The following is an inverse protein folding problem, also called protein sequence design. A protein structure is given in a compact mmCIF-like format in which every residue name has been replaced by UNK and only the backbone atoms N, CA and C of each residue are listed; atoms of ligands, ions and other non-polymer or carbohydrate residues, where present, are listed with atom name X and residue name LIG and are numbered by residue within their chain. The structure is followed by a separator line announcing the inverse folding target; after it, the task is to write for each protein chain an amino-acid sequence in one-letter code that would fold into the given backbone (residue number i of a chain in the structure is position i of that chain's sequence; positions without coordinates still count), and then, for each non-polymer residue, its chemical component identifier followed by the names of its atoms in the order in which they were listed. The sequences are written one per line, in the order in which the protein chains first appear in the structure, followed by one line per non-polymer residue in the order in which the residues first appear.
data_IF_187121419917
#
_entry.id   IF_187121419917
#
_cell.length_a   1.000
_cell.length_b   1.000
_cell.length_c   1.000
_cell.angle_alpha   90.00
_cell.angle_beta   90.00
_cell.angle_gamma   90.00
#
_symmetry.space_group_name_H-M   'P 1'
#
loop_
_entity.id
_entity.type
_entity.pdbx_description
1 polymer ?
#
# COMPACT_ATOMS: atom_id res chain seq x y z
N UNK A 1 9.77 -17.17 -2.38
CA UNK A 1 10.11 -17.96 -3.42
C UNK A 1 9.18 -16.94 -4.55
N UNK A 2 7.73 -16.74 -4.35
CA UNK A 2 6.79 -16.45 -5.17
C UNK A 2 6.63 -15.05 -6.47
N UNK A 3 7.55 -14.34 -5.80
CA UNK A 3 7.55 -12.33 -6.19
C UNK A 3 8.72 -12.14 -7.39
N UNK A 4 9.74 -13.08 -7.15
CA UNK A 4 11.24 -12.76 -7.81
C UNK A 4 11.38 -12.78 -9.40
N UNK A 5 10.14 -13.32 -10.39
CA UNK A 5 9.96 -12.93 -11.39
C UNK A 5 9.11 -12.60 -12.07
N UNK A 6 8.14 -11.83 -11.61
CA UNK A 6 7.27 -11.14 -11.63
C UNK A 6 7.32 -10.00 -12.63
N UNK A 7 6.94 -8.93 -13.07
CA UNK A 7 6.68 -7.52 -13.76
C UNK A 7 6.05 -6.57 -12.29
N UNK A 8 6.34 -5.64 -11.82
CA UNK A 8 5.36 -4.85 -10.76
C UNK A 8 4.50 -4.27 -11.18
N UNK A 9 3.87 -4.17 -12.18
CA UNK A 9 2.67 -3.68 -12.73
C UNK A 9 1.89 -4.82 -12.77
N UNK A 10 2.41 -6.35 -12.91
CA UNK A 10 1.56 -7.55 -13.07
C UNK A 10 0.73 -7.69 -11.57
N UNK A 11 1.95 -7.57 -10.21
CA UNK A 11 1.60 -7.53 -9.27
C UNK A 11 0.80 -6.54 -8.58
N UNK A 12 0.69 -5.86 -9.30
CA UNK A 12 -0.04 -4.35 -8.89
C UNK A 12 -1.92 -4.75 -9.13
N UNK A 13 -1.50 -5.21 -10.45
CA UNK A 13 -2.69 -5.34 -10.91
C UNK A 13 -3.40 -6.62 -10.34
N UNK A 14 -2.89 -7.98 -10.00
CA UNK A 14 -3.70 -8.54 -9.04
C UNK A 14 -4.09 -8.09 -7.96
N UNK A 15 -3.42 -7.40 -6.69
CA UNK A 15 -3.53 -6.74 -5.89
C UNK A 15 -4.44 -5.92 -5.81
N UNK A 16 -4.80 -5.14 -7.22
CA UNK A 16 -6.45 -4.16 -7.32
C UNK A 16 -7.22 -5.06 -7.79
N UNK A 17 -6.92 -6.18 -8.26
CA UNK A 17 -8.47 -7.43 -8.34
C UNK A 17 -8.75 -7.56 -7.11
N UNK A 18 -8.02 -7.82 -6.20
CA UNK A 18 -8.39 -8.90 -4.88
C UNK A 18 -8.68 -7.19 -3.83
N UNK A 19 -8.44 -6.15 -3.97
CA UNK A 19 -9.08 -5.07 -3.38
C UNK A 19 -10.78 -4.80 -3.83
N UNK A 20 -10.78 -4.87 -5.27
CA UNK A 20 -12.31 -4.70 -6.22
C UNK A 20 -13.21 -5.66 -5.54
N UNK A 21 -12.23 -7.09 -5.28
CA UNK A 21 -13.61 -8.18 -4.76
C UNK A 21 -14.37 -7.68 -3.75
N UNK A 22 -13.16 -7.58 -2.56
CA UNK A 22 -13.59 -7.27 -0.88
C UNK A 22 -14.61 -6.02 -1.25
N UNK A 23 -14.27 -4.87 -1.62
CA UNK A 23 -14.97 -3.56 -2.02
C UNK A 23 -16.39 -3.81 -2.52
N UNK A 24 -16.17 -4.45 -3.75
CA UNK A 24 -17.57 -5.38 -4.18
C UNK A 24 -17.95 -6.00 -3.33
N UNK A 25 -17.92 -7.24 -2.71
CA UNK A 25 -18.48 -7.69 -1.40
C UNK A 25 -19.24 -6.79 -0.51
N UNK A 26 -18.28 -5.51 -0.24
CA UNK A 26 -18.96 -5.23 1.00
C UNK A 26 -19.95 -3.94 0.54
N UNK A 27 -20.28 -3.50 -0.60
CA UNK A 27 -21.72 -2.84 -1.37
C UNK A 27 -22.70 -3.90 -1.69
N UNK A 28 -22.28 -5.35 -1.79
CA UNK A 28 -23.38 -6.29 -1.65
C UNK A 28 -24.41 -6.39 -0.56
N UNK A 29 -23.55 -6.03 0.33
CA UNK A 29 -24.51 -6.17 1.84
C UNK A 29 -25.39 -4.90 1.91
N UNK A 30 -26.73 -5.23 2.67
CA UNK A 30 -27.69 -4.58 2.55
C UNK A 30 -27.78 -3.36 3.91
N UNK A 31 -26.49 -3.58 4.23
CA UNK A 31 -25.72 -2.74 5.40
C UNK A 31 -25.79 -1.51 5.19
N UNK A 32 -25.66 -0.39 6.07
CA UNK A 32 -25.92 1.13 5.73
C UNK A 32 -24.75 0.96 5.87
N UNK A 33 -23.91 0.78 7.14
CA UNK A 33 -22.67 0.73 7.88
C UNK A 33 -21.60 0.64 6.63
N UNK A 34 -21.71 -0.64 6.09
CA UNK A 34 -21.06 -1.18 4.95
C UNK A 34 -20.99 -0.73 4.04
N UNK A 35 -21.47 0.18 3.29
CA UNK A 35 -21.66 0.62 2.18
C UNK A 35 -21.12 1.76 2.63
N UNK A 36 -21.16 2.44 4.01
CA UNK A 36 -20.49 3.96 3.64
C UNK A 36 -19.13 3.36 3.57
N UNK A 37 -18.65 2.02 4.72
CA UNK A 37 -17.15 1.75 4.58
C UNK A 37 -16.87 1.15 3.23
N UNK A 38 -17.28 0.78 2.83
CA UNK A 38 -17.03 0.50 0.94
C UNK A 38 -16.41 1.68 0.31
N UNK A 39 -17.42 3.15 0.37
CA UNK A 39 -17.00 4.14 -0.33
C UNK A 39 -15.88 4.58 0.31
N UNK A 40 -15.45 4.70 1.67
CA UNK A 40 -14.39 5.18 1.96
C UNK A 40 -12.97 4.11 1.57
N UNK A 41 -13.22 2.44 1.46
CA UNK A 41 -12.47 2.02 0.71
C UNK A 41 -12.11 1.68 -0.92
N UNK A 42 -13.12 2.34 -1.38
CA UNK A 42 -12.84 2.83 -3.00
C UNK A 42 -12.36 4.20 -2.66
N UNK A 43 -12.59 4.98 -2.35
CA UNK A 43 -11.25 6.62 -2.28
C UNK A 43 -9.80 5.85 -1.71
N UNK A 44 -9.95 4.98 -1.07
CA UNK A 44 -8.39 4.66 -0.73
C UNK A 44 -8.08 3.80 -1.75
N UNK A 45 -8.62 3.03 -2.37
CA UNK A 45 -8.09 2.34 -3.45
C UNK A 45 -7.98 3.15 -5.13
N UNK A 46 -8.62 4.26 -5.07
CA UNK A 46 -8.15 5.10 -6.26
C UNK A 46 -7.18 6.11 -5.99
N UNK A 47 -6.41 6.07 -4.70
CA UNK A 47 -5.30 7.12 -4.33
C UNK A 47 -3.98 5.87 -4.58
N UNK A 48 -4.41 4.74 -3.69
CA UNK A 48 -3.15 3.70 -4.07
C UNK A 48 -2.80 3.38 -5.22
N UNK A 49 -4.04 3.21 -6.14
CA UNK A 49 -3.90 2.69 -7.39
C UNK A 49 -2.85 3.69 -8.10
N UNK A 50 -3.08 5.11 -8.22
CA UNK A 50 -2.91 6.57 -9.01
C UNK A 50 -1.42 6.41 -8.68
N UNK A 51 -0.87 6.45 -7.15
CA UNK A 51 0.70 6.49 -6.84
C UNK A 51 0.96 5.18 -7.16
N UNK A 52 1.09 4.00 -7.36
CA UNK A 52 1.72 2.85 -7.96
C UNK A 52 1.97 3.10 -9.05
N UNK A 53 0.85 3.20 -9.98
CA UNK A 53 0.77 3.39 -11.31
C UNK A 53 1.87 4.24 -11.78
N UNK A 54 2.09 5.78 -11.35
CA UNK A 54 2.79 6.25 -11.22
C UNK A 54 4.48 6.15 -10.75
N UNK A 55 4.34 5.87 -9.35
CA UNK A 55 5.69 4.61 -8.78
C UNK A 55 6.35 3.65 -10.23
N UNK A 56 5.48 3.36 -10.90
CA UNK A 56 5.68 2.56 -11.96
C UNK A 56 6.55 2.58 -12.97
N UNK A 57 6.11 3.98 -13.51
CA UNK A 57 6.02 4.69 -14.44
C UNK A 57 7.73 5.11 -14.01
N UNK A 58 7.91 5.89 -13.21
CA UNK A 58 8.88 6.23 -12.69
C UNK A 58 10.56 5.40 -12.23
N UNK A 59 9.84 3.97 -12.08
CA UNK A 59 10.74 3.36 -11.55
C UNK A 59 11.33 2.44 -13.14
N UNK A 60 10.11 2.42 -14.40
CA UNK A 60 10.62 1.87 -15.98
C UNK A 60 11.45 3.10 -15.87
N UNK A 61 11.32 4.43 -16.18
CA UNK A 61 12.57 5.28 -16.69
C UNK A 61 14.17 5.45 -16.16
N UNK A 62 14.31 4.95 -14.87
CA UNK A 62 15.51 4.87 -14.35
C UNK A 62 16.07 3.10 -14.74
N UNK A 63 15.04 2.48 -14.27
CA UNK A 63 15.85 0.67 -14.28
C UNK A 63 15.46 0.50 -15.57
N UNK A 64 14.74 0.74 -16.63
CA UNK A 64 14.41 0.43 -18.06
C UNK A 64 13.60 -0.64 -18.09
N UNK A 65 13.60 -1.43 -16.91
CA UNK A 65 12.72 -2.75 -16.89
C UNK A 65 11.72 -2.66 -15.56
N UNK A 66 10.53 -3.46 -15.67
CA UNK A 66 9.93 -3.47 -14.53
C UNK A 66 9.87 -5.03 -13.91
N UNK A 67 10.74 -5.81 -14.30
CA UNK A 67 10.99 -7.18 -13.39
C UNK A 67 12.00 -6.74 -12.29
N UNK A 68 11.03 -7.31 -11.34
CA UNK A 68 11.42 -7.32 -9.88
C UNK A 68 12.68 -7.87 -9.63
N UNK A 69 13.39 -9.12 -10.46
CA UNK A 69 14.28 -10.00 -10.11
C UNK A 69 15.87 -8.45 -10.46
N UNK A 70 15.64 -7.94 -11.86
CA UNK A 70 16.37 -7.25 -12.00
C UNK A 70 16.64 -5.97 -11.22
N UNK A 71 15.69 -5.42 -11.46
CA UNK A 71 15.67 -3.92 -9.99
C UNK A 71 16.55 -4.26 -8.75
N UNK A 72 16.29 -5.70 -8.47
CA UNK A 72 16.69 -5.93 -7.13
C UNK A 72 18.37 -6.27 -7.23
N UNK A 73 19.02 -6.94 -8.83
CA UNK A 73 20.16 -6.81 -9.09
C UNK A 73 20.69 -5.42 -8.92
N UNK A 74 20.35 -4.42 -9.91
CA UNK A 74 20.74 -2.90 -10.24
C UNK A 74 20.61 -2.32 -8.60
N UNK A 75 20.00 -2.54 -7.49
CA UNK A 75 19.83 -1.97 -6.40
C UNK A 75 21.35 -2.27 -5.73
N UNK A 76 21.41 -3.46 -6.08
CA UNK A 76 22.95 -4.04 -5.20
C UNK A 76 24.23 -3.49 -6.31
N UNK A 77 24.10 -2.76 -6.99
CA UNK A 77 25.32 -1.91 -8.11
C UNK A 77 25.29 -0.50 -7.80
N UNK A 78 23.87 -0.18 -7.37
CA UNK A 78 23.81 1.48 -7.88
C UNK A 78 22.98 1.99 -6.90
N UNK A 79 22.71 1.63 -5.97
CA UNK A 79 21.78 2.59 -4.77
C UNK A 79 20.72 3.57 -5.49
N UNK A 80 19.50 2.52 -5.75
CA UNK A 80 18.73 2.65 -6.49
C UNK A 80 17.69 3.94 -5.50
N UNK A 81 17.85 3.89 -4.54
CA UNK A 81 17.28 4.59 -3.46
C UNK A 81 17.51 6.27 -3.47
N UNK A 82 19.15 6.36 -4.30
CA UNK A 82 19.46 7.77 -4.14
C UNK A 82 18.60 8.64 -5.50
N UNK A 83 18.33 8.06 -6.06
CA UNK A 83 17.75 8.05 -7.99
C UNK A 83 16.19 8.38 -7.31
N UNK A 84 15.78 7.71 -6.71
CA UNK A 84 14.06 7.14 -6.70
C UNK A 84 13.65 7.27 -4.58
N UNK A 85 13.83 8.50 -3.85
CA UNK A 85 13.81 8.37 -2.46
C UNK A 85 12.50 9.15 -2.35
N UNK A 86 11.63 9.86 -3.49
CA UNK A 86 10.33 9.95 -3.34
C UNK A 86 9.24 9.09 -3.55
N UNK A 87 10.01 8.01 -4.70
CA UNK A 87 8.82 6.98 -4.81
C UNK A 87 9.13 5.86 -4.00
N UNK A 88 10.24 5.74 -2.88
CA UNK A 88 10.25 4.72 -2.37
C UNK A 88 9.27 5.62 -1.18
N UNK A 89 9.85 6.53 -0.58
CA UNK A 89 8.39 6.97 0.28
C UNK A 89 7.56 7.07 0.10
N UNK A 90 6.68 7.35 -1.09
CA UNK A 90 5.24 7.05 -1.70
C UNK A 90 4.82 5.69 -1.62
N UNK A 91 5.53 4.52 -1.37
CA UNK A 91 5.39 3.21 -2.01
C UNK A 91 4.94 2.64 -0.24
N UNK A 92 5.99 3.84 0.53
CA UNK A 92 5.98 3.20 1.91
C UNK A 92 4.66 3.98 2.53
N UNK A 93 4.47 4.66 2.44
CA UNK A 93 3.13 5.55 2.69
C UNK A 93 1.32 4.81 1.97
N UNK A 94 1.94 4.16 0.73
CA UNK A 94 0.89 3.23 0.42
C UNK A 94 0.48 2.19 1.80
N UNK A 95 2.27 1.29 2.18
CA UNK A 95 2.29 0.07 3.03
C UNK A 95 1.41 0.46 4.12
N UNK A 96 1.71 1.86 4.41
CA UNK A 96 0.67 2.49 5.68
C UNK A 96 -0.67 2.23 5.83
N UNK A 97 -1.72 3.03 4.56
CA UNK A 97 -2.33 3.13 4.12
C UNK A 97 -3.37 1.86 3.93
N UNK A 98 -2.25 1.02 3.39
CA UNK A 98 -2.92 -1.06 3.28
C UNK A 98 -3.26 -0.93 4.60
N UNK A 99 -2.20 -1.03 5.77
CA UNK A 99 -2.19 -1.53 7.16
C UNK A 99 -3.50 -0.56 8.17
N UNK A 100 -4.06 0.64 7.42
CA UNK A 100 -4.60 1.54 7.88
C UNK A 100 -4.10 1.98 9.54
N UNK A 101 -2.75 2.33 9.44
CA UNK A 101 -2.37 3.01 10.49
C UNK A 101 -1.57 4.38 10.47
N UNK A 102 -1.88 4.70 11.54
CA UNK A 102 -1.45 6.17 11.95
C UNK A 102 -2.37 7.66 11.28
N UNK A 103 -2.27 8.43 10.65
CA UNK A 103 -2.54 9.65 10.09
C UNK A 103 -3.49 8.68 8.93
N UNK A 104 -3.07 7.74 8.35
CA UNK A 104 -3.58 7.09 7.14
C UNK A 104 -4.99 6.29 7.13
N UNK A 105 -5.31 6.22 8.53
CA UNK A 105 -6.53 5.30 8.34
C UNK A 105 -7.64 5.80 7.80
N UNK A 106 -8.21 5.17 7.32
CA UNK A 106 -9.57 5.39 6.37
C UNK A 106 -10.71 4.96 7.22
N UNK A 107 -10.55 4.91 9.11
CA UNK A 107 -12.14 3.45 9.54
C UNK A 107 -12.44 2.44 9.07
N UNK A 108 -11.45 1.72 8.20
CA UNK A 108 -11.70 0.59 7.82
C UNK A 108 -12.00 -0.80 8.82
N UNK A 109 -11.19 -0.74 9.93
CA UNK A 109 -11.16 -1.82 10.91
C UNK A 109 -12.27 -1.65 12.11
N UNK A 110 -12.97 -0.34 12.08
CA UNK A 110 -13.96 -1.03 13.12
C UNK A 110 -13.40 -0.68 14.65
N UNK A 111 -12.44 0.04 14.59
CA UNK A 111 -12.16 0.66 15.97
C UNK A 111 -13.15 1.39 16.72
N UNK A 112 -13.06 2.25 15.75
CA UNK A 112 -14.18 3.20 16.44
C UNK A 112 -15.62 2.78 16.92
N UNK A 113 -15.78 3.18 18.27
CA UNK A 113 -17.22 2.87 18.49
C UNK A 113 -18.17 4.04 18.09
N UNK A 114 -18.45 4.36 17.03
CA UNK A 114 -19.57 4.99 16.39
C UNK A 114 -20.00 4.06 15.69
N UNK A 115 -21.62 4.29 15.53
CA UNK A 115 -22.32 4.03 14.28
C UNK A 115 -22.01 3.35 13.34
N UNK A 116 -21.03 4.34 12.71
CA UNK A 116 -20.19 4.68 11.23
C UNK A 116 -19.03 3.94 11.51
N UNK A 117 -18.85 3.35 12.24
CA UNK A 117 -17.29 3.20 12.64
C UNK A 117 -17.50 1.56 12.36
N UNK A 118 -18.60 1.04 11.52
CA UNK A 118 -18.59 -0.91 11.29
C UNK A 118 -17.09 -1.09 10.07
N UNK A 119 -16.57 -1.73 10.59
CA UNK A 119 -15.98 -2.31 9.66
C UNK A 119 -15.94 -2.88 8.30
N UNK A 120 -15.25 -2.52 7.53
CA UNK A 120 -15.51 -3.14 6.01
C UNK A 120 -15.62 -4.60 6.10
N UNK A 121 -15.13 -5.20 6.78
CA UNK A 121 -15.03 -6.02 7.03
C UNK A 121 -16.61 -7.18 7.80
N UNK A 122 -17.22 -6.30 8.56
CA UNK A 122 -19.08 -6.14 9.06
C UNK A 122 -19.62 -7.26 8.26
N UNK A 123 -19.68 -7.21 7.08
CA UNK A 123 -20.90 -7.95 6.16
C UNK A 123 -20.08 -9.63 6.14
N UNK A 124 -19.05 -9.79 6.48
CA UNK A 124 -18.58 -11.54 6.22
C UNK A 124 -18.55 -12.28 7.22
N UNK A 125 -18.98 -13.39 7.41
CA UNK A 125 -18.59 -13.91 8.65
C UNK A 125 -18.02 -15.12 8.41
N UNK A 126 -17.81 -15.72 9.40
CA UNK A 126 -16.84 -17.24 9.57
C UNK A 126 -15.89 -17.44 8.90
N UNK A 127 -16.55 -18.35 7.96
CA UNK A 127 -14.96 -19.26 7.06
C UNK A 127 -14.42 -17.75 5.76
N UNK A 128 -15.61 -17.06 5.46
CA UNK A 128 -15.26 -15.98 4.52
C UNK A 128 -14.62 -14.51 5.23
N UNK A 129 -14.69 -14.90 6.25
CA UNK A 129 -13.73 -13.58 7.05
C UNK A 129 -12.38 -13.61 7.45
N UNK A 130 -12.59 -14.80 7.47
CA UNK A 130 -10.77 -15.92 7.73
C UNK A 130 -9.80 -16.02 6.66
N UNK A 131 -10.50 -15.90 5.24
CA UNK A 131 -9.95 -16.04 4.11
C UNK A 131 -9.53 -14.62 3.33
N UNK A 132 -10.16 -13.60 3.67
CA UNK A 132 -10.34 -11.84 3.68
C UNK A 132 -9.39 -11.87 4.55
N UNK A 133 -9.13 -11.81 5.89
CA UNK A 133 -8.20 -11.57 6.55
C UNK A 133 -7.00 -11.79 6.10
N UNK A 134 -6.60 -13.83 5.89
CA UNK A 134 -5.38 -14.21 5.14
C UNK A 134 -4.90 -13.30 3.85
N UNK A 135 -5.72 -13.33 3.24
CA UNK A 135 -5.22 -12.80 1.67
C UNK A 135 -4.76 -11.24 2.32
N UNK A 136 -5.44 -10.19 3.15
CA UNK A 136 -4.91 -9.26 3.50
C UNK A 136 -3.54 -9.39 3.90
N UNK A 137 -3.21 -9.87 5.28
CA UNK A 137 -1.64 -10.49 5.73
C UNK A 137 -0.92 -10.71 4.44
N UNK A 138 -1.19 -11.88 3.51
CA UNK A 138 -0.23 -11.81 2.43
C UNK A 138 -0.40 -10.56 1.49
N UNK A 139 -1.02 -9.70 1.10
CA UNK A 139 -1.01 -8.39 0.67
C UNK A 139 0.22 -7.67 1.44
N UNK A 140 -0.08 -7.21 2.95
CA UNK A 140 1.29 -6.64 3.62
C UNK A 140 2.21 -7.41 2.96
N UNK A 141 2.59 -8.84 3.64
CA UNK A 141 3.71 -9.35 3.17
C UNK A 141 4.71 -8.94 1.75
N UNK A 142 3.27 -9.11 0.63
CA UNK A 142 3.95 -8.21 -0.68
C UNK A 142 4.28 -6.58 -0.76
N UNK A 143 3.63 -5.78 -0.35
CA UNK A 143 4.30 -4.91 0.03
C UNK A 143 5.17 -4.76 0.70
N UNK A 144 5.91 -5.40 1.26
CA UNK A 144 6.88 -5.21 2.71
C UNK A 144 7.84 -5.55 1.52
N UNK A 145 7.66 -6.96 0.89
CA UNK A 145 8.92 -7.40 0.29
C UNK A 145 8.94 -6.51 -1.45
N UNK A 146 7.55 -5.99 -1.90
CA UNK A 146 8.32 -4.89 -3.07
C UNK A 146 9.48 -4.03 -2.30
N UNK A 147 8.70 -3.26 -1.50
CA UNK A 147 9.72 -2.48 -0.97
C UNK A 147 11.12 -2.94 -0.60
N UNK A 148 11.70 -4.33 -0.21
CA UNK A 148 12.89 -4.46 -0.02
C UNK A 148 13.44 -4.71 -1.45
N UNK A 149 13.46 -4.38 -2.89
CA UNK A 149 14.18 -4.21 -3.95
C UNK A 149 14.52 -3.26 -3.63
N UNK A 150 14.07 -1.92 -3.53
CA UNK A 150 14.94 -0.46 -3.36
C UNK A 150 15.66 -0.70 -2.27
N UNK A 151 16.31 -1.20 -1.29
CA UNK A 151 16.92 -1.03 -0.45
C UNK A 151 18.22 -1.91 -1.30
N UNK A 152 19.74 -1.17 -1.20
CA UNK A 152 20.97 -1.58 -1.54
C UNK A 152 21.87 -2.70 -0.76
N UNK A 153 21.03 -3.50 0.09
CA UNK A 153 21.48 -4.05 0.97
C UNK A 153 21.01 -6.11 0.79
N UNK A 154 21.76 -6.54 1.17
CA UNK A 154 21.36 -8.16 0.93
C UNK A 154 19.81 -8.38 0.98
N UNK A 155 19.25 -9.10 0.01
CA UNK A 155 17.78 -9.34 -0.17
C UNK A 155 16.84 -9.91 1.57
N UNK A 156 17.78 -10.38 2.17
CA UNK A 156 17.61 -10.94 3.55
C UNK A 156 17.38 -10.06 3.93
N UNK A 157 18.35 -9.09 4.30
CA UNK A 157 18.45 -7.76 5.50
C UNK A 157 17.44 -6.90 5.05
N UNK A 158 17.51 -6.40 3.91
CA UNK A 158 16.61 -5.43 2.98
C UNK A 158 15.11 -5.86 3.54
N UNK A 159 14.98 -6.84 3.01
CA UNK A 159 13.26 -7.58 4.49
C UNK A 159 13.30 -7.42 5.25
N UNK A 160 13.85 -7.70 6.47
CA UNK A 160 14.48 -7.47 7.71
C UNK A 160 14.02 -6.22 7.55
N UNK A 161 14.90 -5.34 7.46
CA UNK A 161 15.11 -3.91 7.89
C UNK A 161 13.43 -3.21 7.61
N UNK A 162 12.78 -3.33 6.45
CA UNK A 162 11.72 -3.05 6.59
C UNK A 162 10.49 -3.60 7.26
N UNK A 163 10.53 -4.88 7.79
CA UNK A 163 9.51 -5.50 8.20
C UNK A 163 9.63 -5.24 9.48
N UNK A 164 10.96 -4.40 10.09
CA UNK A 164 11.31 -4.24 11.55
C UNK A 164 11.02 -2.61 11.40
N UNK A 165 10.98 -2.13 10.56
CA UNK A 165 10.41 -0.57 10.23
C UNK A 165 8.68 -0.56 10.20
N UNK A 166 8.43 -1.28 9.93
CA UNK A 166 6.51 -1.75 9.33
C UNK A 166 6.21 -1.92 11.19
N UNK A 167 7.03 -2.82 11.40
CA UNK A 167 6.50 -3.07 12.99
C UNK A 167 7.01 -1.96 14.15
N UNK A 168 7.44 -0.76 13.84
CA UNK A 168 7.78 0.03 14.60
C UNK A 168 6.39 1.09 14.17
N UNK A 169 6.27 0.84 13.45
CA UNK A 169 5.18 2.03 13.01
C UNK A 169 4.11 1.35 13.41
N UNK A 170 3.66 0.16 13.53
CA UNK A 170 2.29 -0.68 13.72
C UNK A 170 2.52 -0.25 15.58
N UNK A 171 3.28 0.19 16.14
CA UNK A 171 3.82 0.06 17.82
C UNK A 171 3.90 1.35 17.83
N UNK A 172 4.15 2.31 16.98
CA UNK A 172 3.80 4.09 17.14
C UNK A 172 2.50 4.29 17.35
N UNK A 173 1.52 3.75 16.29
CA UNK A 173 0.04 3.70 16.10
C UNK A 173 -0.68 4.29 17.12
N UNK A 174 -0.13 3.06 18.07
CA UNK A 174 -1.05 3.13 19.81
C UNK A 174 -0.87 4.71 20.29
N UNK A 175 0.31 5.13 19.85
CA UNK A 175 0.54 6.79 20.16
C UNK A 175 -0.06 7.93 19.39
N UNK A 176 -0.51 7.86 18.67
CA UNK A 176 -0.82 8.75 18.05
C UNK A 176 -2.73 9.09 17.34
N UNK A 177 -3.20 10.11 17.52
CA UNK A 177 -4.44 10.36 17.50
C UNK A 177 -4.84 9.64 16.26
N UNK A 178 -6.03 9.11 15.97
CA UNK A 178 -6.90 8.98 14.78
C UNK A 178 -7.04 10.40 13.94
N UNK A 179 -7.50 10.40 12.76
CA UNK A 179 -7.73 11.64 11.93
C UNK A 179 -9.10 10.94 11.58
N UNK A 180 -10.03 12.23 11.12
CA UNK A 180 -10.94 12.26 10.26
C UNK A 180 -10.49 11.90 8.81
N UNK A 181 -11.57 10.50 8.44
CA UNK A 181 -11.19 10.17 7.37
C UNK A 181 -11.07 10.82 6.09
N UNK A 182 -11.51 11.81 5.98
CA UNK A 182 -11.32 13.50 4.65
C UNK A 182 -10.14 14.09 4.63
N UNK A 183 -9.47 14.12 6.27
CA UNK A 183 -8.31 14.85 6.13
C UNK A 183 -7.26 13.28 6.00
N UNK A 184 -7.20 12.24 6.37
CA UNK A 184 -6.75 11.20 6.26
C UNK A 184 -6.68 11.21 4.78
N UNK A 185 -7.44 11.30 3.83
CA UNK A 185 -7.28 11.01 2.62
C UNK A 185 -6.88 12.03 1.50
N UNK A 186 -7.16 13.60 2.23
CA UNK A 186 -6.32 14.28 1.70
C UNK A 186 -4.93 14.38 1.82
N UNK A 187 -4.58 13.95 2.94
CA UNK A 187 -2.93 13.55 3.58
C UNK A 187 -2.47 12.48 2.23
N UNK A 188 -2.95 11.52 2.22
CA UNK A 188 -3.16 10.52 1.35
C UNK A 188 -2.60 10.60 -0.31
N UNK A 189 -3.48 11.78 -0.65
CA UNK A 189 -3.26 12.02 -2.10
C UNK A 189 -2.07 13.20 -1.73
N UNK A 190 -1.55 13.60 -0.93
CA UNK A 190 -0.35 14.73 -0.64
C UNK A 190 0.60 13.80 -0.92
N UNK A 191 0.82 12.90 0.02
CA UNK A 191 2.21 12.37 0.61
C UNK A 191 2.05 10.88 -0.51
N UNK A 192 1.18 10.62 -0.89
CA UNK A 192 0.89 9.25 -1.39
C UNK A 192 1.72 9.51 -2.80
N UNK A 193 0.76 10.35 -3.64
CA UNK A 193 0.51 10.68 -5.09
C UNK A 193 1.23 11.48 -5.39
N UNK A 194 1.22 12.97 -4.47
CA UNK A 194 1.98 14.24 -4.83
C UNK A 194 3.52 13.67 -4.63
N UNK A 195 4.13 12.61 -3.66
CA UNK A 195 5.32 12.67 -4.03
C UNK A 195 6.03 11.59 -4.73
N UNK A 196 4.63 10.43 -5.35
CA UNK A 196 5.16 9.85 -6.49
C UNK A 196 4.96 11.07 -7.49
N UNK A 197 4.46 11.52 -7.94
CA UNK A 197 4.25 13.09 -9.63
C UNK A 197 5.63 13.67 -9.19
N UNK A 198 5.79 14.38 -8.21
CA UNK A 198 6.98 15.15 -7.94
C UNK A 198 8.41 14.24 -8.75
N UNK A 199 8.28 13.07 -7.94
CA UNK A 199 9.28 12.23 -8.17
C UNK A 199 9.64 11.71 -9.97
N UNK A 200 8.45 11.33 -10.39
CA UNK A 200 7.86 11.25 -12.01
C UNK A 200 8.76 12.42 -12.83
N UNK A 201 7.95 13.32 -12.38
CA UNK A 201 8.43 15.17 -12.78
C UNK A 201 9.89 14.88 -12.87
N UNK A 202 10.35 15.34 -11.86
CA UNK A 202 12.19 15.21 -11.43
C UNK A 202 13.05 13.90 -12.44
N UNK A 203 12.43 12.97 -12.52
CA UNK A 203 12.78 11.62 -13.24
C UNK A 203 12.45 12.34 -14.66
N UNK A 204 12.02 12.76 -15.20
CA UNK A 204 11.33 12.96 -16.67
C UNK A 204 12.65 14.28 -17.02
N UNK A 205 12.68 15.15 -16.05
CA UNK A 205 13.26 16.86 -16.62
C UNK A 205 14.97 16.60 -16.41
N UNK A 206 15.63 15.86 -15.31
CA UNK A 206 16.59 15.42 -15.45
C UNK A 206 16.91 13.74 -15.50
#
# INVERSE_FOLDING_TARGET
MAVSGYNFLFVVSVLSMMDLLVITGAFSSNDFSGRVSAKRGLSRFIIWLFASIVSSATIYKVCRTLKLSEISRLSESNCIIIDLPFTFVSLFIILLMKGNLMHFDFGLSGTEMSVFGDALYSPYSGWSLAVIQMAQWIEMGVWIKILSYFLPVVKSVSYLIISVLYLAFMLLDRFISTVEWKKAARLSWGWAAGMSLINFIYVFYF
#
